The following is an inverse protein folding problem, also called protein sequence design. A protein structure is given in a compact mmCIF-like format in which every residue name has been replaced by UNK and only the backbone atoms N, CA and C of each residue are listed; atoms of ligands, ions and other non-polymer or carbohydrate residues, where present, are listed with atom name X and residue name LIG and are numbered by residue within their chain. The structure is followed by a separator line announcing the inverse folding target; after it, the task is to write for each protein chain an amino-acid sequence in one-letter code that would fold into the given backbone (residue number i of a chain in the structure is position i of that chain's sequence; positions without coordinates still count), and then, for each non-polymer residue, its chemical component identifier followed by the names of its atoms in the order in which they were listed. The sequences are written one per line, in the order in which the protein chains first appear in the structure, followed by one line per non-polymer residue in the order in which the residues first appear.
data_IF_418326507921
#
_entry.id   IF_418326507921
#
_cell.length_a   1.000
_cell.length_b   1.000
_cell.length_c   1.000
_cell.angle_alpha   90.00
_cell.angle_beta   90.00
_cell.angle_gamma   90.00
#
_symmetry.space_group_name_H-M   'P 1'
#
loop_
_entity.id
_entity.type
_entity.pdbx_description
1 polymer ?
#
# COMPACT_ATOMS: atom_id res chain seq x y z
N UNK A 1 -21.45 10.29 17.16
CA UNK A 1 -20.93 8.72 17.47
C UNK A 1 -21.33 7.51 16.06
N UNK A 2 -22.85 7.64 15.96
CA UNK A 2 -22.94 6.71 14.68
C UNK A 2 -22.78 7.04 13.32
N UNK A 3 -22.81 8.34 13.01
CA UNK A 3 -22.19 9.23 11.61
C UNK A 3 -21.09 8.71 11.66
N UNK A 4 -20.19 8.82 12.68
CA UNK A 4 -18.23 9.09 12.35
C UNK A 4 -18.49 7.52 12.11
N UNK A 5 -18.55 6.48 12.47
CA UNK A 5 -18.79 5.34 12.27
C UNK A 5 -19.23 4.72 11.30
N UNK A 6 -20.71 5.37 10.47
CA UNK A 6 -20.92 5.08 9.16
C UNK A 6 -20.20 5.77 7.94
N UNK A 7 -19.08 7.14 8.27
CA UNK A 7 -18.41 7.63 7.42
C UNK A 7 -16.86 6.53 7.29
N UNK A 8 -16.33 5.57 8.30
CA UNK A 8 -15.34 5.24 8.44
C UNK A 8 -15.96 3.61 7.54
N UNK A 9 -17.47 3.49 7.40
CA UNK A 9 -17.47 1.88 6.53
C UNK A 9 -17.66 2.45 5.18
N UNK A 10 -17.40 3.74 4.75
CA UNK A 10 -17.82 4.30 3.31
C UNK A 10 -16.45 4.54 2.45
N UNK A 11 -15.65 5.04 3.08
CA UNK A 11 -14.27 5.91 2.76
C UNK A 11 -13.10 4.76 2.96
N UNK A 12 -12.25 4.48 1.73
CA UNK A 12 -11.22 4.06 1.72
C UNK A 12 -9.80 4.13 1.05
N UNK A 13 -8.90 4.56 1.69
CA UNK A 13 -8.20 4.82 0.84
C UNK A 13 -6.98 3.24 0.34
N UNK A 14 -6.49 3.60 -0.77
CA UNK A 14 -5.76 2.37 -1.20
C UNK A 14 -4.30 2.84 -1.35
N UNK A 15 -3.62 1.86 -1.07
CA UNK A 15 -2.39 1.68 -0.99
C UNK A 15 -1.93 0.99 -2.39
N UNK A 16 -0.87 1.36 -3.17
CA UNK A 16 -0.38 0.36 -4.02
C UNK A 16 -0.45 -0.80 -4.08
N UNK A 17 -0.55 -1.89 -3.02
CA UNK A 17 -0.44 -3.21 -2.48
C UNK A 17 -2.14 -3.78 -2.67
N UNK A 18 -2.79 -2.69 -2.55
CA UNK A 18 -4.15 -2.68 -2.80
C UNK A 18 -4.89 -3.12 -3.88
N UNK A 19 -3.92 -2.98 -5.09
CA UNK A 19 -4.36 -3.36 -6.68
C UNK A 19 -3.24 -4.09 -7.09
N UNK A 20 -1.61 -4.38 -6.51
CA UNK A 20 -0.76 -4.97 -7.26
C UNK A 20 -0.82 -6.32 -5.88
N UNK A 21 -1.29 -6.81 -4.97
CA UNK A 21 -1.40 -7.69 -4.93
C UNK A 21 -1.66 -9.50 -5.23
N UNK A 22 -0.61 -9.99 -5.45
CA UNK A 22 -0.17 -11.25 -6.09
C UNK A 22 -1.71 -12.08 -6.11
N UNK A 23 -2.13 -12.40 -5.16
CA UNK A 23 -3.63 -13.18 -4.80
C UNK A 23 -4.76 -12.49 -5.37
N UNK A 24 -5.00 -11.37 -5.81
CA UNK A 24 -5.97 -10.39 -6.33
C UNK A 24 -6.98 -11.67 -7.73
N UNK A 25 -5.61 -11.45 -8.17
CA UNK A 25 -6.60 -12.26 -9.26
C UNK A 25 -6.81 -13.72 -9.36
N UNK A 26 -6.46 -14.46 -8.39
CA UNK A 26 -7.14 -16.20 -7.94
C UNK A 26 -8.17 -15.99 -7.47
N UNK A 27 -8.69 -14.84 -6.58
CA UNK A 27 -9.74 -14.52 -6.10
C UNK A 27 -10.83 -14.14 -6.66
N UNK A 28 -10.41 -13.19 -7.88
CA UNK A 28 -10.92 -12.48 -8.93
C UNK A 28 -11.33 -13.54 -9.66
N UNK A 29 -10.95 -14.85 -9.22
CA UNK A 29 -11.50 -15.35 -10.65
C UNK A 29 -10.70 -15.19 -12.29
N UNK A 30 -9.66 -14.35 -12.26
CA UNK A 30 -8.83 -13.93 -13.30
C UNK A 30 -7.86 -14.41 -14.36
N UNK A 31 -7.79 -14.66 -15.60
CA UNK A 31 -6.88 -14.95 -15.91
C UNK A 31 -5.44 -14.74 -15.81
N UNK A 32 -5.80 -13.14 -16.31
CA UNK A 32 -4.33 -11.99 -16.46
C UNK A 32 -4.72 -11.16 -15.34
N UNK A 33 -3.80 -10.32 -15.67
CA UNK A 33 -3.91 -9.29 -14.09
C UNK A 33 -4.16 -7.91 -15.21
N UNK A 34 -4.16 -7.86 -16.16
CA UNK A 34 -5.42 -6.78 -16.80
C UNK A 34 -7.03 -7.30 -16.38
N UNK A 35 -7.35 -8.54 -16.74
CA UNK A 35 -8.62 -8.93 -16.27
C UNK A 35 -9.06 -8.49 -14.87
N UNK A 36 -8.09 -9.18 -13.84
CA UNK A 36 -8.45 -8.80 -12.57
C UNK A 36 -8.67 -7.44 -12.35
N UNK A 37 -7.66 -6.04 -12.78
CA UNK A 37 -8.32 -4.70 -12.91
C UNK A 37 -9.10 -4.39 -13.45
N UNK A 38 -9.85 -5.20 -14.19
CA UNK A 38 -11.10 -4.47 -15.09
C UNK A 38 -12.11 -5.36 -14.26
N UNK A 39 -11.95 -6.32 -13.44
CA UNK A 39 -13.39 -7.08 -12.44
C UNK A 39 -12.94 -5.54 -11.18
N UNK A 40 -12.59 -5.73 -10.95
CA UNK A 40 -11.88 -4.55 -9.28
C UNK A 40 -12.35 -3.50 -10.20
N UNK A 41 -12.40 -2.91 -10.99
CA UNK A 41 -13.10 -1.62 -11.42
C UNK A 41 -14.52 -1.85 -11.58
N UNK A 42 -15.06 -2.37 -12.22
CA UNK A 42 -16.38 -2.96 -12.43
C UNK A 42 -17.04 -2.88 -10.79
N UNK A 43 -16.47 -3.85 -9.75
CA UNK A 43 -16.66 -3.75 -8.30
C UNK A 43 -17.08 -1.93 -8.00
N UNK A 44 -15.72 -1.70 -8.03
CA UNK A 44 -15.86 -0.32 -7.68
C UNK A 44 -17.07 0.75 -8.26
N UNK A 45 -16.92 0.35 -8.95
CA UNK A 45 -18.43 1.48 -10.00
C UNK A 45 -19.31 0.92 -9.23
N UNK A 46 -19.88 -0.43 -9.37
CA UNK A 46 -21.05 -0.73 -8.48
C UNK A 46 -21.32 -0.24 -6.88
N UNK A 47 -19.83 -0.96 -6.46
CA UNK A 47 -19.71 -0.56 -4.84
C UNK A 47 -20.38 1.43 -4.75
N UNK A 48 -19.45 2.22 -5.78
CA UNK A 48 -19.54 3.48 -5.72
C UNK A 48 -20.73 4.21 -6.00
N UNK A 49 -21.74 3.55 -7.16
CA UNK A 49 -22.94 3.96 -7.64
C UNK A 49 -24.15 3.59 -6.26
N UNK A 50 -23.94 2.51 -5.98
CA UNK A 50 -24.89 1.55 -5.31
C UNK A 50 -24.81 1.84 -3.81
N UNK A 51 -23.54 2.39 -3.19
CA UNK A 51 -23.60 2.31 -1.75
C UNK A 51 -23.18 3.79 -1.54
N UNK A 52 -22.45 4.70 -2.50
CA UNK A 52 -21.88 6.10 -2.28
C UNK A 52 -20.32 5.52 -1.11
N UNK A 53 -19.98 4.84 -2.02
CA UNK A 53 -18.52 4.56 -1.21
C UNK A 53 -17.24 5.51 -1.76
N UNK A 54 -16.82 6.26 -0.83
CA UNK A 54 -15.52 7.53 -1.78
C UNK A 54 -14.04 6.35 -1.25
N UNK A 55 -13.63 6.12 -2.56
CA UNK A 55 -12.16 5.58 -3.01
C UNK A 55 -11.07 6.36 -3.12
N UNK A 56 -10.26 6.98 -2.54
CA UNK A 56 -9.28 7.94 -2.41
C UNK A 56 -7.56 6.99 -2.73
N UNK A 57 -6.93 7.73 -2.89
CA UNK A 57 -5.29 7.53 -3.38
C UNK A 57 -4.61 8.68 -3.92
N UNK A 58 -3.47 8.77 -2.82
CA UNK A 58 -2.25 9.71 -3.01
C UNK A 58 -1.91 9.45 -4.35
N UNK A 59 -1.05 10.93 -5.31
CA UNK A 59 -0.67 11.05 -6.90
C UNK A 59 0.78 10.19 -6.36
N UNK A 60 1.70 10.20 -5.66
CA UNK A 60 2.25 9.25 -5.51
C UNK A 60 2.37 7.82 -5.51
N UNK A 61 1.68 7.29 -4.53
CA UNK A 61 0.95 6.04 -4.58
C UNK A 61 0.19 5.77 -6.01
N UNK A 62 -0.71 6.41 -6.82
CA UNK A 62 -1.30 6.71 -7.82
C UNK A 62 0.01 6.01 -8.91
N UNK A 63 1.04 6.84 -8.73
CA UNK A 63 2.04 6.79 -10.02
C UNK A 63 2.72 5.78 -9.73
N UNK A 64 3.06 5.01 -8.59
CA UNK A 64 2.84 3.89 -8.41
C UNK A 64 2.76 2.58 -8.50
N UNK A 65 1.36 2.71 -8.61
CA UNK A 65 0.17 1.68 -8.66
C UNK A 65 0.48 1.32 -10.60
N UNK A 66 0.13 2.76 -11.22
CA UNK A 66 0.37 2.94 -12.43
C UNK A 66 1.52 2.34 -12.99
N UNK A 67 2.59 2.17 -12.70
CA UNK A 67 4.17 2.12 -13.24
C UNK A 67 3.95 0.21 -13.40
N UNK A 68 3.23 -0.05 -11.41
CA UNK A 68 3.85 -1.61 -11.47
C UNK A 68 2.62 -1.85 -12.51
N UNK A 69 1.30 -1.80 -13.07
CA UNK A 69 0.35 -2.72 -13.45
C UNK A 69 0.77 -2.41 -14.76
N UNK A 70 1.66 -1.45 -15.45
CA UNK A 70 1.87 -1.11 -16.83
C UNK A 70 2.91 -2.29 -17.08
N UNK A 71 3.88 -2.15 -16.12
CA UNK A 71 5.08 -3.25 -16.30
C UNK A 71 4.68 -4.72 -16.09
N UNK A 72 3.59 -5.11 -15.53
CA UNK A 72 2.90 -6.06 -15.60
C UNK A 72 1.81 -6.65 -16.52
N UNK A 73 1.51 -6.14 -17.59
CA UNK A 73 0.72 -5.95 -18.68
C UNK A 73 -0.36 -6.26 -18.42
N UNK A 74 -0.84 -4.99 -17.85
CA UNK A 74 -2.26 -4.03 -17.74
C UNK A 74 -2.39 -2.95 -18.62
N UNK A 75 -3.16 -2.94 -19.53
CA UNK A 75 -3.59 -1.95 -20.71
C UNK A 75 -3.75 -0.67 -20.00
N UNK A 76 -3.28 0.63 -20.39
CA UNK A 76 -3.79 2.14 -20.32
C UNK A 76 -5.54 1.77 -19.93
N UNK A 77 -5.94 1.61 -20.93
CA UNK A 77 -7.18 1.41 -21.12
C UNK A 77 -8.04 0.66 -19.66
N UNK A 78 -7.34 -0.38 -19.18
CA UNK A 78 -7.87 -1.38 -18.18
C UNK A 78 -6.98 -0.28 -17.09
N UNK A 79 -6.42 0.23 -16.51
CA UNK A 79 -5.76 1.08 -15.43
C UNK A 79 -6.88 2.18 -15.35
N UNK A 80 -6.86 3.23 -16.92
CA UNK A 80 -7.95 3.94 -16.70
C UNK A 80 -9.40 3.94 -16.15
N UNK A 81 -10.08 2.58 -16.51
CA UNK A 81 -11.26 2.33 -16.14
C UNK A 81 -11.24 2.35 -14.60
N UNK A 82 -10.19 1.53 -13.83
CA UNK A 82 -9.90 1.63 -12.38
C UNK A 82 -9.97 2.73 -12.05
N UNK A 83 -8.80 3.94 -12.32
CA UNK A 83 -8.64 5.29 -11.68
C UNK A 83 -10.09 6.22 -11.78
N UNK A 84 -11.08 5.91 -12.88
CA UNK A 84 -11.94 6.71 -12.90
C UNK A 84 -12.71 6.17 -11.35
N UNK A 85 -12.90 5.50 -10.58
CA UNK A 85 -13.69 5.55 -9.71
C UNK A 85 -12.66 5.76 -8.47
N UNK A 86 -11.75 6.20 -8.43
CA UNK A 86 -10.68 6.77 -7.43
C UNK A 86 -9.97 7.93 -7.46
N UNK A 87 -10.76 8.68 -6.27
CA UNK A 87 -10.02 10.48 -5.86
C UNK A 87 -9.16 10.14 -5.86
N UNK A 88 -8.10 10.29 -6.67
CA UNK A 88 -6.77 11.45 -6.51
C UNK A 88 -6.49 12.67 -5.61
N UNK A 89 -5.92 12.10 -4.28
CA UNK A 89 -6.34 13.42 -3.54
C UNK A 89 -5.09 13.42 -2.77
N UNK A 90 -4.00 14.50 -2.73
CA UNK A 90 -2.98 14.62 -1.40
C UNK A 90 -3.45 14.63 -0.54
N UNK A 91 -2.92 14.12 0.93
CA UNK A 91 -2.87 14.54 2.54
C UNK A 91 -2.67 16.22 2.69
N UNK A 92 -3.67 16.45 3.40
CA UNK A 92 -3.50 18.00 3.63
C UNK A 92 -2.65 18.18 4.60
N UNK A 93 -0.77 18.42 4.63
CA UNK A 93 0.07 17.51 5.34
C UNK A 93 -0.15 18.94 6.35
N UNK A 94 -0.22 20.32 6.26
CA UNK A 94 -0.15 21.19 6.79
C UNK A 94 -0.72 21.82 7.70
N UNK A 95 -2.53 20.56 7.23
CA UNK A 95 -3.23 20.53 8.69
C UNK A 95 -3.44 19.87 9.38
N UNK A 96 -2.70 18.33 9.18
CA UNK A 96 -2.97 16.91 9.65
C UNK A 96 -1.84 17.45 11.30
N UNK A 97 -2.45 17.44 12.47
CA UNK A 97 -2.09 16.88 13.87
C UNK A 97 -1.66 15.73 13.66
N UNK A 98 -0.03 15.91 14.54
CA UNK A 98 0.31 13.96 14.60
C UNK A 98 1.06 13.95 15.95
N UNK A 99 0.29 13.01 16.65
CA UNK A 99 0.52 13.20 18.17
C UNK A 99 2.13 12.73 18.65
N UNK A 100 3.05 13.55 19.59
CA UNK A 100 3.93 14.12 19.40
C UNK A 100 4.83 11.83 19.50
N UNK A 101 4.30 11.28 20.00
CA UNK A 101 4.49 9.65 20.21
C UNK A 101 4.88 8.96 19.39
N UNK A 102 4.39 9.20 17.41
CA UNK A 102 5.08 9.06 16.44
C UNK A 102 6.34 9.51 16.41
N UNK A 103 6.11 10.59 16.49
CA UNK A 103 7.84 11.24 16.22
C UNK A 103 8.82 11.01 17.14
N UNK A 104 8.69 10.41 18.43
CA UNK A 104 8.98 9.93 19.35
C UNK A 104 9.61 8.71 19.06
N UNK A 105 8.50 7.72 18.28
CA UNK A 105 8.82 6.53 17.40
C UNK A 105 9.60 6.60 16.50
N UNK A 106 9.45 7.26 15.44
CA UNK A 106 10.36 7.45 14.45
C UNK A 106 12.08 8.04 15.03
N UNK A 107 11.89 8.64 15.69
CA UNK A 107 13.22 9.16 16.31
C UNK A 107 14.19 7.86 16.50
N UNK A 108 13.30 7.34 17.19
CA UNK A 108 13.82 5.52 18.11
C UNK A 108 14.33 4.98 17.05
N UNK A 109 13.22 4.66 15.65
CA UNK A 109 13.35 3.65 14.56
C UNK A 109 14.45 4.48 13.90
N UNK A 110 14.69 5.75 13.80
CA UNK A 110 16.00 6.30 12.94
C UNK A 110 17.37 6.37 13.94
N UNK A 111 17.47 6.23 15.15
CA UNK A 111 18.37 5.66 15.77
C UNK A 111 19.09 4.26 15.85
N UNK A 112 18.01 3.74 15.75
CA UNK A 112 18.07 1.87 15.97
C UNK A 112 18.55 1.75 14.20
N UNK A 113 18.03 2.65 13.08
CA UNK A 113 18.31 2.78 11.77
C UNK A 113 20.21 2.29 11.60
N UNK A 114 20.59 4.36 12.56
CA UNK A 114 22.08 4.28 12.76
C UNK A 114 22.79 3.33 12.83
N UNK A 115 22.54 2.71 14.24
CA UNK A 115 23.29 1.60 14.94
C UNK A 115 23.31 0.48 14.41
N UNK A 116 22.67 -0.17 13.35
CA UNK A 116 21.84 -0.95 12.33
C UNK A 116 23.40 -0.91 10.76
N UNK A 117 23.55 0.59 10.38
CA UNK A 117 24.49 0.84 9.50
C UNK A 117 25.77 0.52 10.24
N UNK A 118 26.28 1.27 11.28
CA UNK A 118 27.19 1.28 12.31
C UNK A 118 27.94 -0.27 12.33
N UNK A 119 26.46 -1.05 12.90
CA UNK A 119 27.51 -2.32 13.19
C UNK A 119 27.99 -3.22 11.26
N UNK A 120 27.50 -2.91 10.22
CA UNK A 120 27.44 -3.48 9.32
C UNK A 120 29.15 -2.62 8.85
N UNK A 121 29.30 -1.63 8.85
CA UNK A 121 30.09 -0.80 8.68
C UNK A 121 31.43 -1.14 9.89
N UNK A 122 31.52 -1.51 11.00
CA UNK A 122 32.51 -2.00 11.84
C UNK A 122 32.59 -3.82 11.20
N UNK A 123 31.52 -4.58 11.14
CA UNK A 123 31.80 -5.76 10.19
C UNK A 123 32.68 -6.11 9.14
N UNK A 124 32.39 -5.00 8.10
CA UNK A 124 33.39 -4.69 7.01
C UNK A 124 34.98 -3.85 7.35
N UNK A 125 34.89 -3.19 8.68
CA UNK A 125 36.63 -3.06 8.70
C UNK A 125 37.11 -4.09 9.01
N UNK A 126 36.06 -4.81 10.01
CA UNK A 126 36.90 -6.46 10.42
C UNK A 126 36.97 -7.07 9.72
N UNK A 127 36.51 -7.16 8.43
CA UNK A 127 36.77 -7.89 7.54
C UNK A 127 38.53 -7.61 6.51
N UNK A 128 38.30 -6.27 6.38
CA UNK A 128 39.53 -5.63 5.29
C UNK A 128 40.90 -5.83 6.45
N UNK A 129 40.47 -5.66 7.46
CA UNK A 129 41.81 -5.64 8.60
C UNK A 129 42.31 -7.07 8.24
N UNK A 130 41.12 -8.07 8.66
CA UNK A 130 41.58 -9.55 8.52
C UNK A 130 42.20 -10.27 7.05
N UNK A 131 41.48 -9.52 5.97
CA UNK A 131 41.85 -9.61 4.56
C UNK A 131 43.61 -8.91 4.36
N UNK A 132 43.53 -8.00 4.83
CA UNK A 132 44.64 -7.15 4.80
C UNK A 132 46.03 -8.15 5.80
N UNK A 133 45.69 -8.65 6.88
CA UNK A 133 46.52 -9.50 7.23
C UNK A 133 46.91 -10.76 7.14
N UNK A 134 46.12 -11.67 6.28
CA UNK A 134 46.06 -12.59 5.07
C UNK A 134 47.33 -12.33 4.28
N UNK A 135 47.08 -10.93 3.93
CA UNK A 135 48.60 -11.05 2.89
C UNK A 135 49.99 -10.14 3.59
N UNK A 136 51.25 -11.50 3.73
CA UNK A 136 52.28 -11.08 4.10
C UNK A 136 53.27 -9.36 3.06
N UNK A 137 53.42 -9.07 3.90
CA UNK A 137 54.12 -7.74 2.55
C UNK A 137 54.88 -8.06 1.86
N UNK A 138 54.42 -8.54 0.03
CA UNK A 138 55.15 -8.90 -0.41
C UNK A 138 54.03 -9.94 -1.74
N UNK A 139 53.06 -10.41 -1.70
CA UNK A 139 52.84 -11.47 -2.22
C UNK A 139 51.78 -11.26 -3.39
N UNK A 140 50.84 -10.04 -3.32
CA UNK A 140 49.88 -10.35 -3.78
C UNK A 140 49.66 -8.85 -5.26
N UNK A 141 49.46 -8.97 -6.54
CA UNK A 141 49.38 -8.17 -7.45
C UNK A 141 48.82 -6.79 -6.90
N UNK A 142 48.76 -5.66 -7.17
CA UNK A 142 48.42 -4.57 -6.65
C UNK A 142 46.52 -4.68 -7.67
N UNK A 143 46.70 -5.32 -8.89
CA UNK A 143 45.06 -5.50 -9.46
C UNK A 143 44.51 -6.41 -8.27
N UNK A 144 44.54 -7.33 -7.49
CA UNK A 144 44.41 -8.36 -6.80
C UNK A 144 43.52 -7.55 -5.38
N UNK A 145 44.50 -6.87 -4.89
CA UNK A 145 44.09 -6.18 -3.77
C UNK A 145 42.89 -5.25 -4.51
N UNK A 146 43.19 -4.20 -5.51
CA UNK A 146 42.09 -3.89 -5.83
C UNK A 146 40.78 -4.15 -5.75
N UNK A 147 40.85 -5.76 -6.86
CA UNK A 147 39.89 -6.24 -6.66
C UNK A 147 38.78 -6.76 -5.56
N UNK A 148 39.40 -7.41 -4.60
CA UNK A 148 39.45 -7.91 -3.29
C UNK A 148 38.57 -6.61 -2.55
N UNK A 149 39.29 -5.06 -2.38
CA UNK A 149 38.49 -3.99 -1.99
C UNK A 149 37.40 -3.58 -2.52
N UNK A 150 37.68 -4.12 -3.97
CA UNK A 150 36.20 -3.82 -4.23
C UNK A 150 35.09 -4.37 -3.97
N UNK A 151 35.33 -5.48 -3.92
CA UNK A 151 34.19 -6.13 -3.44
C UNK A 151 33.75 -6.00 -2.27
N UNK A 152 34.49 -5.99 -1.40
CA UNK A 152 34.40 -5.20 0.15
C UNK A 152 33.61 -4.28 0.63
N UNK A 153 33.46 -3.34 -0.63
CA UNK A 153 33.24 -2.12 -0.93
C UNK A 153 31.77 -1.88 -1.22
N UNK A 154 31.36 -2.86 -1.90
CA UNK A 154 30.25 -3.65 -2.63
C UNK A 154 29.14 -4.40 -1.96
N UNK A 155 30.00 -5.08 -1.27
CA UNK A 155 29.06 -5.98 0.43
C UNK A 155 29.11 -4.92 1.67
N UNK A 156 29.37 -4.08 2.03
CA UNK A 156 29.27 -2.94 2.82
C UNK A 156 28.38 -2.16 2.21
N UNK A 157 28.06 -1.53 1.14
CA UNK A 157 27.64 -0.58 0.03
C UNK A 157 26.14 -2.08 0.21
N UNK A 158 25.84 -2.73 -0.09
CA UNK A 158 24.78 -3.41 -0.42
C UNK A 158 23.94 -3.90 1.55
N UNK A 159 25.07 -4.21 2.11
CA UNK A 159 24.21 -4.71 3.84
C UNK A 159 23.93 -4.00 4.09
N UNK A 160 24.80 -2.39 3.80
CA UNK A 160 24.03 -1.11 4.67
C UNK A 160 23.49 -0.71 4.07
N UNK A 161 23.14 -0.69 2.99
CA UNK A 161 21.50 -0.32 2.24
C UNK A 161 20.47 -1.18 2.50
N UNK A 162 20.73 -2.43 3.16
CA UNK A 162 19.68 -3.38 3.63
C UNK A 162 19.11 -3.11 5.12
N UNK A 163 20.43 -3.22 5.99
CA UNK A 163 20.22 -2.71 7.20
C UNK A 163 19.67 -1.46 7.43
N UNK A 164 20.16 -0.58 6.65
CA UNK A 164 19.36 0.61 6.81
C UNK A 164 18.02 1.03 6.31
N UNK A 165 17.24 0.31 5.22
CA UNK A 165 15.96 0.78 4.71
C UNK A 165 14.99 -0.49 5.54
N UNK A 166 15.09 -1.23 6.40
CA UNK A 166 14.09 -1.84 7.19
C UNK A 166 13.61 -1.12 8.14
N UNK A 167 12.36 -1.10 8.33
CA UNK A 167 11.57 -0.01 9.31
C UNK A 167 10.27 -0.04 9.05
N UNK A 168 9.18 0.69 10.17
CA UNK A 168 7.94 0.52 9.66
C UNK A 168 7.20 2.47 8.78
N UNK A 169 8.81 3.12 8.03
CA UNK A 169 7.95 3.66 7.09
C UNK A 169 9.63 4.21 6.38
N UNK A 170 9.55 3.36 5.26
CA UNK A 170 10.74 3.46 4.41
C UNK A 170 10.57 4.08 2.68
N UNK A 171 9.05 4.59 2.86
CA UNK A 171 8.72 5.56 1.76
C UNK A 171 7.71 6.69 2.04
N UNK A 172 7.53 7.62 1.04
CA UNK A 172 6.88 8.75 1.30
C UNK A 172 5.81 8.23 0.54
N UNK A 173 5.55 7.84 -0.42
CA UNK A 173 4.40 7.15 -1.23
C UNK A 173 3.43 6.77 0.57
N UNK A 174 3.93 5.43 1.17
CA UNK A 174 3.60 4.90 2.63
C UNK A 174 2.69 5.83 3.23
N UNK A 175 3.52 7.04 3.78
CA UNK A 175 3.18 8.03 4.77
C UNK A 175 2.11 8.65 3.96
N UNK A 176 2.19 9.30 2.90
CA UNK A 176 1.06 9.54 2.32
C UNK A 176 -0.59 8.96 2.27
N UNK A 177 0.30 7.72 2.42
CA UNK A 177 -1.26 6.98 2.09
C UNK A 177 -1.89 6.95 3.87
N UNK A 178 -1.20 6.37 4.65
CA UNK A 178 -1.68 6.77 5.97
C UNK A 178 -2.17 8.28 6.61
N UNK A 179 -1.66 9.63 6.06
CA UNK A 179 -1.82 10.56 6.54
C UNK A 179 -3.40 10.84 5.78
N UNK A 180 -3.28 10.51 4.19
CA UNK A 180 -4.97 10.59 3.49
C UNK A 180 -6.02 10.08 4.25
N UNK A 181 -5.91 8.41 4.62
CA UNK A 181 -6.38 7.79 5.52
C UNK A 181 -6.97 8.34 7.25
N UNK A 182 -6.23 8.95 7.75
CA UNK A 182 -6.50 9.60 8.63
C UNK A 182 -7.09 10.99 8.70
N UNK A 183 -6.90 11.77 7.12
CA UNK A 183 -7.67 13.27 7.22
C UNK A 183 -8.69 12.82 6.85
N UNK A 184 -9.24 11.79 5.96
CA UNK A 184 -10.57 10.95 4.78
C UNK A 184 -10.84 10.71 6.33
N UNK A 185 -10.50 10.49 7.86
CA UNK A 185 -10.95 9.14 8.69
C UNK A 185 -11.98 8.27 7.97
N UNK A 186 -10.97 7.48 7.07
CA UNK A 186 -11.28 6.42 6.18
C UNK A 186 -10.53 5.10 6.87
N UNK A 187 -10.33 3.78 5.86
CA UNK A 187 -9.89 2.23 6.42
C UNK A 187 -8.93 2.81 4.90
N UNK A 188 -7.85 2.32 5.73
CA UNK A 188 -6.85 2.30 4.69
C UNK A 188 -6.39 0.68 4.43
N UNK A 189 -5.89 0.13 2.73
CA UNK A 189 -6.56 -1.11 2.12
C UNK A 189 -4.92 -1.03 2.25
N UNK A 190 -4.27 -2.13 2.54
CA UNK A 190 -2.77 -2.15 2.57
C UNK A 190 -2.59 -3.70 3.17
N UNK A 191 -1.37 -4.09 2.61
CA UNK A 191 -0.99 -5.28 2.86
C UNK A 191 0.42 -5.20 3.39
N UNK A 192 1.10 -4.06 3.20
CA UNK A 192 2.22 -3.63 4.20
C UNK A 192 2.30 -4.00 5.45
N UNK A 193 2.88 -3.97 6.71
CA UNK A 193 3.28 -5.08 7.62
C UNK A 193 3.42 -3.37 8.40
N UNK A 194 5.02 -3.07 8.39
CA UNK A 194 5.45 -1.52 8.34
C UNK A 194 4.06 -0.46 8.22
N UNK A 195 3.60 -0.14 6.96
CA UNK A 195 2.45 0.93 6.81
C UNK A 195 1.53 0.68 7.99
N UNK A 196 1.06 -0.30 8.20
CA UNK A 196 -0.18 -1.16 9.40
C UNK A 196 0.05 -0.39 10.61
N UNK A 197 1.56 -1.00 10.82
CA UNK A 197 2.00 -0.54 12.17
C UNK A 197 1.71 0.51 12.42
N UNK A 198 2.25 1.78 11.27
CA UNK A 198 2.21 2.93 11.60
C UNK A 198 0.63 3.37 11.44
N UNK A 199 -0.14 3.02 10.70
CA UNK A 199 -1.51 3.32 11.06
C UNK A 199 -2.21 3.18 12.23
N UNK A 200 -2.34 1.92 12.50
CA UNK A 200 -2.37 1.20 14.05
C UNK A 200 -1.98 2.44 15.31
N UNK A 201 -0.41 3.25 14.97
CA UNK A 201 -0.14 4.26 16.13
C UNK A 201 -0.57 5.64 15.80
N UNK A 202 -1.48 5.45 14.95
CA UNK A 202 -2.33 7.07 14.21
C UNK A 202 -3.54 6.70 14.72
N UNK A 203 -4.24 5.59 14.73
CA UNK A 203 -5.67 5.25 15.12
C UNK A 203 -6.40 5.00 13.45
N UNK A 204 -5.61 4.51 13.03
CA UNK A 204 -6.44 4.43 11.30
C UNK A 204 -6.64 3.12 11.44
N UNK A 205 -7.53 2.79 11.09
CA UNK A 205 -8.27 1.59 10.46
C UNK A 205 -7.25 0.49 9.67
N UNK A 206 -6.83 -0.39 9.15
CA UNK A 206 -6.21 -0.81 8.17
C UNK A 206 -6.80 -2.41 7.63
N UNK A 207 -7.30 -2.44 6.69
CA UNK A 207 -7.47 -3.95 6.58
C UNK A 207 -6.10 -4.29 5.03
N UNK A 208 -6.09 -5.80 4.97
CA UNK A 208 -5.75 -6.32 3.86
C UNK A 208 -6.74 -6.14 2.89
N UNK A 209 -6.26 -6.58 1.13
CA UNK A 209 -6.94 -6.44 0.03
C UNK A 209 -8.02 -7.51 -0.46
N UNK A 210 -7.23 -8.44 0.77
CA UNK A 210 -9.15 -9.47 0.25
C UNK A 210 -10.06 -9.22 1.31
N UNK A 211 -9.90 -8.54 2.21
CA UNK A 211 -10.69 -8.31 3.54
C UNK A 211 -11.91 -7.24 2.84
N UNK A 212 -10.74 -6.20 1.71
CA UNK A 212 -11.71 -5.06 1.14
C UNK A 212 -12.43 -6.11 0.29
N UNK A 213 -11.38 -6.65 -0.74
CA UNK A 213 -12.64 -7.27 -1.87
C UNK A 213 -13.98 -8.09 -0.96
N UNK A 214 -13.56 -8.73 -0.38
CA UNK A 214 -14.81 -9.54 0.53
C UNK A 214 -15.86 -8.54 1.03
N UNK A 215 -15.90 -7.22 1.11
CA UNK A 215 -16.41 -6.37 1.48
C UNK A 215 -17.23 -5.92 0.53
N UNK A 216 -16.28 -5.43 -0.56
CA UNK A 216 -17.38 -5.19 -1.94
C UNK A 216 -18.34 -5.98 -2.29
N UNK A 217 -17.97 -7.49 -2.20
CA UNK A 217 -18.67 -8.19 -2.91
C UNK A 217 -20.00 -8.32 -1.87
N UNK A 218 -19.93 -8.48 -0.36
CA UNK A 218 -20.68 -8.24 0.77
C UNK A 218 -21.74 -7.23 0.20
N UNK A 219 -21.50 -6.01 -0.29
CA UNK A 219 -21.94 -4.99 -0.55
C UNK A 219 -22.49 -4.69 -1.67
N UNK A 220 -22.33 -5.10 -3.01
CA UNK A 220 -22.83 -5.29 -4.47
C UNK A 220 -24.11 -6.46 -3.78
N UNK A 221 -24.03 -7.47 -3.26
CA UNK A 221 -24.67 -8.62 -2.95
C UNK A 221 -26.11 -8.12 -2.48
N UNK A 222 -25.71 -6.97 -1.55
CA UNK A 222 -27.06 -6.50 -0.42
C UNK A 222 -27.85 -5.67 -1.89
N UNK A 223 -26.97 -4.89 -2.70
CA UNK A 223 -27.37 -4.38 -3.27
C UNK A 223 -28.34 -4.61 -4.66
N UNK A 224 -28.09 -5.80 -4.97
CA UNK A 224 -28.78 -6.59 -5.71
C UNK A 224 -30.09 -6.84 -4.78
N UNK A 225 -30.09 -7.40 -4.18
CA UNK A 225 -31.42 -8.43 -3.24
C UNK A 225 -32.40 -7.07 -2.59
N UNK A 226 -31.32 -5.73 -2.91
CA UNK A 226 -32.60 -4.35 -2.70
C UNK A 226 -33.11 -3.98 -3.38
N UNK A 227 -32.70 -4.12 -5.06
CA UNK A 227 -33.08 -3.41 -5.73
C UNK A 227 -34.28 -4.77 -6.34
N UNK A 228 -33.94 -6.01 -6.53
CA UNK A 228 -34.97 -7.15 -6.63
C UNK A 228 -36.26 -6.53 -5.51
N UNK A 229 -36.04 -6.63 -4.31
CA UNK A 229 -37.15 -6.58 -3.27
C UNK A 229 -37.90 -4.97 -3.48
N UNK A 230 -37.18 -4.18 -4.21
CA UNK A 230 -38.19 -2.68 -4.86
C UNK A 230 -38.51 -3.13 -6.01
N UNK A 231 -38.32 -3.85 -6.83
CA UNK A 231 -38.68 -4.26 -8.03
C UNK A 231 -40.43 -4.99 -7.74
N UNK A 232 -39.87 -6.27 -6.77
CA UNK A 232 -40.91 -7.26 -6.29
C UNK A 232 -42.35 -6.24 -5.68
N UNK A 233 -42.25 -5.52 -5.04
CA UNK A 233 -42.66 -4.52 -4.35
C UNK A 233 -43.56 -3.18 -5.51
N UNK A 234 -43.26 -2.80 -6.44
CA UNK A 234 -43.31 -2.45 -7.25
C UNK A 234 -44.61 -2.70 -8.34
N UNK A 235 -44.67 -4.21 -8.71
CA UNK A 235 -45.32 -4.76 -9.19
C UNK A 235 -46.52 -5.66 -8.61
N UNK A 236 -46.68 -5.37 -7.21
CA UNK A 236 -47.88 -6.06 -6.09
C UNK A 236 -48.69 -4.43 -6.18
N UNK A 237 -48.47 -3.36 -6.53
CA UNK A 237 -49.65 -2.61 -6.33
C UNK A 237 -50.61 -2.43 -7.90
N UNK A 238 -51.79 -3.02 -7.98
CA UNK A 238 -52.99 -2.91 -8.73
C UNK A 238 -52.91 -1.31 -8.84
N UNK A 239 -53.19 -0.37 -9.89
CA UNK A 239 -53.94 0.87 -9.94
C UNK A 239 -55.09 0.17 -9.03
N UNK A 240 -56.04 1.42 -8.45
CA UNK A 240 -57.56 1.33 -7.89
C UNK A 240 -58.07 1.11 -9.43
N UNK A 241 -59.24 0.23 -10.01
CA UNK A 241 -60.08 -0.14 -11.08
C UNK A 241 -60.78 0.88 -10.84
N UNK A 242 -61.05 2.24 -11.65
CA UNK A 242 -61.45 3.78 -11.81
C UNK A 242 -62.50 2.75 -12.20
N UNK A 243 -63.52 3.03 -11.46
CA UNK A 243 -65.37 2.61 -11.74
C UNK A 243 -65.80 4.00 -12.35
#
# INVERSE_FOLDING_TARGET
MREKLQRRLRVYVLDTSAVTDPRLRAILGAGSLDEAVRVLAGMLAEARLGYGLEIYMPPTVYEEARRFLQANGVTIQSFEALATWITIKPPARHEISLPATVLRAYVEEMRNRVTRGLRVAEEHVRRAFEAGSMYPSGVASREARREKLGALIRGLRERYREATRHGVLDSIEDLDAVLLALETQGVLVTNDEGVRRFAEMLGVVSIDPLRFLSILQGLIERARRRAEREAEASVETPEPGGS
#
